data_IF_349814586175
#
_entry.id   IF_349814586175
#
_cell.length_a   1.000
_cell.length_b   1.000
_cell.length_c   1.000
_cell.angle_alpha   90.00
_cell.angle_beta   90.00
_cell.angle_gamma   90.00
#
_symmetry.space_group_name_H-M   'P 1'
#
loop_
_entity.id
_entity.type
_entity.pdbx_description
1 polymer ?
#
# COMPACT_ATOMS: atom_id res chain seq x y z
N UNK A 1 -7.88 3.47 11.79
CA UNK A 1 -7.19 4.91 12.54
C UNK A 1 -8.52 6.07 12.94
N UNK A 2 -8.54 6.30 14.11
CA UNK A 2 -9.07 7.30 14.58
C UNK A 2 -8.74 9.10 14.11
N UNK A 3 -9.29 10.35 13.83
CA UNK A 3 -8.46 11.54 14.10
C UNK A 3 -8.51 11.53 15.55
N UNK A 4 -7.90 12.95 16.04
CA UNK A 4 -7.92 13.87 17.43
C UNK A 4 -8.65 14.29 16.95
N UNK A 5 -9.17 15.32 16.36
CA UNK A 5 -10.57 16.07 16.15
C UNK A 5 -11.49 16.21 14.86
N UNK A 6 -11.83 17.44 14.63
CA UNK A 6 -12.98 17.29 13.57
C UNK A 6 -12.42 17.99 12.28
N UNK A 7 -11.10 19.01 13.06
CA UNK A 7 -10.18 19.63 11.99
C UNK A 7 -9.93 19.06 10.43
N UNK A 8 -9.13 19.42 10.22
CA UNK A 8 -8.55 18.57 8.44
C UNK A 8 -7.14 17.76 9.23
N UNK A 9 -7.02 16.37 9.17
CA UNK A 9 -6.99 15.69 9.73
C UNK A 9 -6.14 14.69 8.76
N UNK A 10 -5.50 13.54 8.34
CA UNK A 10 -4.74 12.57 7.42
C UNK A 10 -4.62 11.25 7.76
N UNK A 11 -4.35 9.96 7.28
CA UNK A 11 -4.19 9.15 7.37
C UNK A 11 -2.98 8.62 6.20
N UNK A 12 -2.07 7.91 5.86
CA UNK A 12 -1.60 7.90 5.14
C UNK A 12 -0.66 6.16 5.05
N UNK A 13 -0.64 5.24 4.01
CA UNK A 13 -0.06 4.24 4.22
C UNK A 13 1.47 4.04 3.26
N UNK A 14 1.91 3.73 3.63
CA UNK A 14 3.23 3.69 2.92
C UNK A 14 3.42 2.10 2.26
N UNK A 15 3.66 1.65 0.87
CA UNK A 15 3.91 0.73 0.41
C UNK A 15 5.24 0.10 0.62
N UNK A 16 6.16 1.19 1.33
CA UNK A 16 7.47 0.81 1.13
C UNK A 16 8.05 1.03 -0.05
N UNK A 17 7.70 0.75 -1.21
CA UNK A 17 8.33 0.81 -2.81
C UNK A 17 6.87 1.98 -3.61
N UNK A 18 7.60 2.45 -4.79
CA UNK A 18 6.47 2.84 -5.84
C UNK A 18 5.61 2.11 -5.95
N UNK A 19 4.10 1.91 -5.44
CA UNK A 19 3.04 1.50 -6.53
C UNK A 19 2.40 1.88 -7.35
N UNK A 20 1.40 1.37 -8.50
CA UNK A 20 0.52 1.63 -9.41
C UNK A 20 -0.50 1.24 -9.15
N UNK A 21 -1.60 1.92 -8.88
CA UNK A 21 -3.29 1.68 -8.56
C UNK A 21 -3.96 2.65 -8.93
N UNK A 22 -5.59 2.07 -9.67
CA UNK A 22 -7.03 2.55 -10.01
C UNK A 22 -7.79 2.63 -9.26
N UNK A 23 -7.65 2.38 -7.68
CA UNK A 23 -9.05 2.57 -7.11
C UNK A 23 -8.36 2.29 -5.51
N UNK A 24 -9.21 3.03 -4.66
CA UNK A 24 -8.95 2.94 -3.21
C UNK A 24 -10.63 2.33 -2.61
N UNK A 25 -10.14 1.87 -1.86
CA UNK A 25 -11.54 1.44 -1.49
C UNK A 25 -11.93 2.14 0.30
N UNK A 26 -12.63 2.69 1.00
CA UNK A 26 -12.81 3.27 2.38
C UNK A 26 -13.53 2.80 3.22
N UNK A 27 -13.67 2.01 4.47
CA UNK A 27 -14.74 1.70 5.13
C UNK A 27 -14.72 2.65 6.13
N UNK A 28 -15.81 3.08 6.64
CA UNK A 28 -15.87 4.31 7.59
C UNK A 28 -16.29 3.42 8.95
N UNK A 29 -16.14 4.44 10.23
CA UNK A 29 -16.75 4.53 11.40
C UNK A 29 -17.66 5.92 10.91
N UNK A 30 -16.56 6.83 11.44
CA UNK A 30 -16.75 8.16 11.04
C UNK A 30 -16.52 8.88 9.72
N UNK A 31 -17.39 9.28 9.07
CA UNK A 31 -17.02 9.49 7.41
C UNK A 31 -16.48 11.25 7.10
N UNK A 32 -15.14 11.36 6.39
CA UNK A 32 -15.40 12.38 6.16
C UNK A 32 -15.96 12.37 4.84
N UNK A 33 -16.97 14.12 4.61
CA UNK A 33 -18.08 14.12 3.81
C UNK A 33 -17.11 15.28 2.46
N UNK A 34 -16.18 15.50 2.86
CA UNK A 34 -15.04 16.24 2.03
C UNK A 34 -13.70 15.91 2.33
N UNK A 35 -12.88 15.88 1.43
CA UNK A 35 -11.30 15.30 1.82
C UNK A 35 -10.64 14.92 0.22
N UNK A 36 -9.68 14.65 0.31
CA UNK A 36 -8.90 13.99 -0.66
C UNK A 36 -8.24 12.80 -1.03
N UNK A 37 -8.08 12.08 -1.90
CA UNK A 37 -7.24 11.02 -1.87
C UNK A 37 -5.75 11.48 -2.64
N UNK A 38 -4.29 11.57 -2.00
CA UNK A 38 -3.30 11.79 -3.01
C UNK A 38 -2.26 11.32 -2.96
N UNK A 39 -1.47 11.34 -3.37
CA UNK A 39 -0.18 10.34 -3.40
C UNK A 39 1.35 11.15 -3.40
N UNK A 40 2.26 10.46 -2.80
CA UNK A 40 3.56 10.92 -2.33
C UNK A 40 4.85 9.98 -3.05
N UNK A 41 5.85 10.53 -3.09
CA UNK A 41 7.09 9.65 -2.76
C UNK A 41 7.96 9.47 -1.90
N UNK A 42 7.45 10.98 -1.00
CA UNK A 42 8.60 11.34 -0.36
C UNK A 42 7.60 11.74 0.90
N UNK A 43 6.43 11.38 1.22
CA UNK A 43 5.59 11.63 2.28
C UNK A 43 5.91 13.10 2.31
N UNK A 44 6.16 14.12 1.50
CA UNK A 44 6.28 15.65 1.95
C UNK A 44 5.58 16.14 0.75
N UNK A 45 5.86 16.05 -0.34
CA UNK A 45 5.12 16.46 -1.61
C UNK A 45 3.62 15.63 -2.01
N UNK A 46 2.34 15.88 -1.88
CA UNK A 46 1.47 15.58 -2.07
C UNK A 46 0.67 15.60 -3.46
N UNK A 47 0.56 14.84 -4.21
CA UNK A 47 -0.36 15.43 -5.20
C UNK A 47 -2.05 14.57 -5.05
N UNK A 48 -3.04 15.42 -5.50
CA UNK A 48 -4.10 15.04 -5.60
C UNK A 48 -4.69 13.67 -7.02
N UNK A 49 -5.28 12.90 -6.66
CA UNK A 49 -5.76 11.73 -7.33
C UNK A 49 -7.38 11.87 -7.57
N UNK A 50 -7.69 12.17 -6.54
CA UNK A 50 -8.96 12.36 -6.31
C UNK A 50 -9.50 12.54 -4.63
N UNK A 51 -10.90 13.13 -5.59
CA UNK A 51 -11.84 14.08 -3.97
C UNK A 51 -12.55 13.01 -3.68
N UNK A 52 -12.60 13.14 -2.50
CA UNK A 52 -13.76 12.01 -1.02
C UNK A 52 -15.18 11.74 -2.19
N UNK A 53 -16.18 11.09 -2.59
CA UNK A 53 -17.61 11.56 -2.84
C UNK A 53 -17.94 11.57 -1.18
N UNK A 54 -18.85 12.59 -1.54
CA UNK A 54 -19.64 13.11 -0.55
C UNK A 54 -20.92 12.12 0.20
N UNK A 55 -21.82 12.42 0.85
CA UNK A 55 -22.82 11.73 1.25
C UNK A 55 -22.51 10.36 2.45
N UNK A 56 -23.53 9.54 2.60
CA UNK A 56 -23.40 8.79 3.72
C UNK A 56 -22.98 7.89 4.38
N UNK A 57 -22.79 7.04 2.96
CA UNK A 57 -22.10 5.98 2.51
C UNK A 57 -21.30 5.41 3.73
N UNK A 58 -21.05 4.18 4.02
CA UNK A 58 -20.15 3.59 4.81
C UNK A 58 -18.83 3.30 4.57
N UNK A 59 -19.29 3.11 3.11
CA UNK A 59 -18.11 2.19 2.29
C UNK A 59 -17.73 2.98 0.82
N UNK A 60 -16.63 3.84 0.57
CA UNK A 60 -16.52 4.65 -0.50
C UNK A 60 -15.58 3.20 -1.73
N UNK A 61 -15.83 3.81 -2.51
CA UNK A 61 -15.00 2.81 -3.90
C UNK A 61 -15.17 4.02 -4.88
N UNK A 62 -13.01 4.38 -4.45
CA UNK A 62 -13.00 5.77 -5.47
C UNK A 62 -12.25 5.41 -6.71
N UNK A 63 -13.01 5.21 -7.62
CA UNK A 63 -12.36 4.37 -9.12
C UNK A 63 -11.34 6.09 -9.32
N UNK A 64 -10.22 5.77 -9.59
CA UNK A 64 -9.23 7.00 -10.38
C UNK A 64 -9.67 6.81 -11.70
N UNK A 65 -9.16 8.97 -12.44
CA UNK A 65 -9.75 8.76 -13.74
C UNK A 65 -8.46 8.67 -14.08
N UNK A 66 -7.33 8.33 -14.31
CA UNK A 66 -6.05 7.94 -14.34
C UNK A 66 -5.25 7.01 -13.48
N UNK A 67 -4.66 6.30 -13.55
CA UNK A 67 -3.59 5.10 -12.52
C UNK A 67 -3.03 6.19 -12.03
N UNK A 68 -2.57 6.37 -10.98
CA UNK A 68 -1.41 6.88 -9.62
C UNK A 68 -0.55 6.10 -9.90
N UNK A 69 0.73 6.82 -9.34
CA UNK A 69 1.89 6.08 -9.12
C UNK A 69 2.25 6.89 -7.58
N UNK A 70 3.02 5.94 -6.83
CA UNK A 70 3.92 6.39 -5.73
C UNK A 70 3.86 5.79 -4.97
N UNK A 71 4.94 6.14 -3.75
CA UNK A 71 5.36 5.20 -2.81
C UNK A 71 4.58 5.24 -1.42
N UNK A 72 3.72 6.60 -1.51
CA UNK A 72 2.64 7.14 -0.14
C UNK A 72 1.46 7.47 -0.94
N UNK A 73 0.04 6.75 -0.46
CA UNK A 73 -1.03 7.45 -0.29
C UNK A 73 -1.75 7.60 1.21
N UNK A 74 -2.11 8.96 0.68
CA UNK A 74 -2.52 8.81 2.14
C UNK A 74 -4.48 9.81 1.62
N UNK A 75 -5.21 9.38 3.32
CA UNK A 75 -6.71 10.13 2.62
C UNK A 75 -6.42 11.44 4.04
N UNK A 76 -6.73 12.60 2.74
CA UNK A 76 -6.64 13.87 3.76
C UNK A 76 -7.96 14.00 3.79
N UNK A 77 -8.70 14.31 5.01
CA UNK A 77 -9.72 14.75 5.48
C UNK A 77 -10.36 16.30 6.12
N UNK A 78 -11.59 16.91 5.36
CA UNK A 78 -11.28 17.78 5.40
C UNK A 78 -12.64 18.57 6.07
N UNK A 79 -14.22 18.12 5.79
CA UNK A 79 -15.05 18.30 6.63
C UNK A 79 -15.65 16.53 7.38
N UNK A 80 -15.51 16.27 8.57
CA UNK A 80 -16.35 15.59 9.07
C UNK A 80 -17.83 15.61 8.60
N UNK A 81 -19.27 14.40 8.74
CA UNK A 81 -20.15 14.27 8.88
C UNK A 81 -20.69 14.68 9.84
N UNK A 82 -20.32 14.88 11.58
CA UNK A 82 -20.18 15.26 12.48
C UNK A 82 -19.40 15.30 13.41
N UNK A 83 -19.44 16.41 14.69
CA UNK A 83 -18.54 16.57 15.17
C UNK A 83 -17.68 15.81 16.03
N UNK A 84 -17.86 14.53 15.70
CA UNK A 84 -16.53 13.40 16.09
C UNK A 84 -15.56 12.94 15.45
N UNK A 85 -15.37 13.68 14.70
CA UNK A 85 -13.84 13.42 13.86
C UNK A 85 -14.32 12.45 12.80
N UNK A 86 -12.73 12.29 12.31
CA UNK A 86 -13.01 10.97 11.46
C UNK A 86 -12.41 9.52 11.76
N UNK A 87 -12.97 7.94 11.36
CA UNK A 87 -12.48 6.71 11.96
C UNK A 87 -12.88 6.51 10.54
N UNK A 88 -11.52 5.84 10.44
CA UNK A 88 -11.61 4.70 9.50
C UNK A 88 -11.29 3.10 9.62
N UNK A 89 -12.04 2.15 9.33
CA UNK A 89 -11.89 1.01 9.75
C UNK A 89 -11.03 -0.10 8.95
N UNK A 90 -10.81 0.74 8.00
CA UNK A 90 -10.05 0.08 6.63
C UNK A 90 -9.59 1.01 5.61
N UNK A 91 -8.75 0.67 4.67
CA UNK A 91 -8.60 1.75 3.72
C UNK A 91 -7.78 0.28 2.66
N UNK A 92 -7.88 0.09 1.49
CA UNK A 92 -7.39 -0.96 0.80
C UNK A 92 -7.58 0.11 -0.61
N UNK A 93 -6.44 -0.37 -1.23
CA UNK A 93 -5.56 0.38 -2.32
C UNK A 93 -5.42 -0.84 -3.47
N UNK A 94 -6.07 -0.71 -4.61
CA UNK A 94 -6.19 -1.59 -5.62
C UNK A 94 -5.14 -1.21 -6.83
N UNK A 95 -4.54 -2.38 -7.58
CA UNK A 95 -4.15 -1.82 -9.12
C UNK A 95 -3.73 -2.84 -9.46
N UNK A 96 -3.20 -2.88 -10.91
CA UNK A 96 -2.73 -4.28 -11.45
C UNK A 96 -1.33 -4.26 -11.77
N UNK A 97 -0.42 -4.92 -11.61
CA UNK A 97 0.87 -5.16 -11.38
C UNK A 97 1.77 -5.66 -10.20
N UNK A 98 0.90 -4.98 -9.39
CA UNK A 98 1.31 -4.70 -7.94
C UNK A 98 2.55 -3.76 -7.74
N UNK A 99 3.35 -3.82 -7.02
CA UNK A 99 4.52 -2.57 -6.46
C UNK A 99 5.47 -2.32 -7.72
N UNK A 100 5.58 -1.48 -8.06
CA UNK A 100 6.75 -1.08 -9.27
C UNK A 100 8.10 -1.27 -8.50
N UNK A 101 8.81 -2.32 -8.95
CA UNK A 101 10.11 -2.70 -8.99
C UNK A 101 10.98 -1.28 -9.13
N UNK A 102 11.67 -1.07 -7.52
CA UNK A 102 12.87 -0.49 -7.82
C UNK A 102 13.58 -1.17 -8.20
N UNK A 103 14.62 -0.48 -9.18
CA UNK A 103 16.36 -1.09 -9.56
C UNK A 103 16.82 -0.42 -8.61
N UNK A 104 17.29 -2.18 -7.38
CA UNK A 104 18.30 -1.59 -6.69
C UNK A 104 19.38 -1.15 -7.07
N UNK A 105 20.22 -0.49 -6.78
CA UNK A 105 21.13 -0.11 -6.61
C UNK A 105 22.08 -1.39 -6.92
N UNK A 106 22.41 -1.57 -7.88
CA UNK A 106 24.11 -3.04 -7.79
C UNK A 106 25.17 -2.85 -6.57
N UNK A 107 24.89 -3.44 -5.65
CA UNK A 107 26.10 -3.30 -4.70
C UNK A 107 27.22 -3.50 -5.64
N UNK A 108 28.10 -2.55 -5.31
CA UNK A 108 29.34 -2.61 -5.71
C UNK A 108 30.29 -3.50 -4.70
N UNK A 109 30.91 -4.42 -5.66
CA UNK A 109 31.58 -5.48 -5.00
C UNK A 109 32.65 -4.81 -3.57
N UNK A 110 32.62 -3.92 -3.03
CA UNK A 110 33.79 -2.85 -2.04
C UNK A 110 32.31 -2.90 -0.80
N UNK A 111 31.17 -2.82 -0.96
CA UNK A 111 30.16 -2.27 -0.29
C UNK A 111 30.06 -4.35 0.63
N UNK A 112 30.81 -3.55 2.10
CA UNK A 112 30.27 -4.46 3.10
C UNK A 112 28.95 -4.42 3.95
N UNK A 113 28.29 -3.53 3.14
CA UNK A 113 26.97 -3.25 3.85
C UNK A 113 25.58 -3.58 2.69
N UNK A 114 24.95 -4.48 2.79
CA UNK A 114 23.64 -4.98 2.14
C UNK A 114 22.16 -4.71 2.43
N UNK A 115 21.63 -3.05 1.91
CA UNK A 115 20.91 -3.13 2.67
C UNK A 115 19.39 -4.26 2.13
N UNK A 116 18.87 -4.48 3.21
CA UNK A 116 17.49 -5.24 3.01
C UNK A 116 16.37 -4.77 3.19
N UNK A 117 15.80 -3.93 1.99
CA UNK A 117 14.64 -3.58 2.04
C UNK A 117 14.25 -3.19 0.99
N UNK A 118 12.96 -2.61 0.33
CA UNK A 118 12.14 -2.20 -0.85
C UNK A 118 10.93 -3.38 -1.35
N UNK A 119 10.47 -3.24 -2.66
CA UNK A 119 9.67 -3.94 -3.43
C UNK A 119 10.31 -5.43 -3.93
N UNK A 120 11.51 -5.74 -3.68
CA UNK A 120 11.88 -7.22 -5.05
C UNK A 120 12.30 -8.31 -4.28
N UNK A 121 10.92 -8.10 -2.96
CA UNK A 121 11.34 -9.60 -1.87
C UNK A 121 9.98 -10.39 -2.89
N UNK A 122 10.24 -11.22 -2.31
CA UNK A 122 8.95 -12.61 -2.60
C UNK A 122 9.20 -13.76 -1.47
N UNK A 123 7.63 -13.85 -1.38
CA UNK A 123 7.30 -14.78 -0.31
C UNK A 123 6.70 -16.07 -1.18
N UNK A 124 6.79 -17.00 -0.34
CA UNK A 124 5.97 -18.24 -0.03
C UNK A 124 5.49 -18.86 0.66
N UNK A 125 4.41 -19.28 0.83
CA UNK A 125 4.24 -20.68 1.96
C UNK A 125 4.90 -21.98 2.14
N UNK A 126 6.00 -21.99 3.20
CA UNK A 126 6.75 -23.43 3.35
C UNK A 126 6.01 -24.57 2.97
N UNK A 127 4.84 -24.58 3.52
CA UNK A 127 4.31 -25.88 3.43
C UNK A 127 3.84 -26.15 1.20
N UNK A 128 4.17 -24.55 0.46
CA UNK A 128 3.96 -24.89 -0.75
C UNK A 128 5.25 -25.15 -1.54
N UNK A 129 6.59 -24.74 -0.69
CA UNK A 129 7.99 -24.78 -1.34
C UNK A 129 8.30 -26.46 -0.85
N UNK A 130 8.71 -27.41 -1.82
CA UNK A 130 8.75 -28.31 -1.83
C UNK A 130 10.68 -28.63 -1.62
N UNK A 131 11.24 -27.47 -2.23
CA UNK A 131 12.52 -27.55 -2.76
C UNK A 131 13.46 -27.46 -1.33
N UNK A 132 14.75 -27.54 -1.17
CA UNK A 132 15.18 -27.26 0.36
C UNK A 132 16.22 -26.32 0.14
N UNK A 133 16.81 -25.61 0.69
CA UNK A 133 17.13 -24.32 1.05
C UNK A 133 18.43 -23.86 0.00
N UNK A 134 19.35 -25.13 -0.19
CA UNK A 134 20.55 -24.86 -1.36
C UNK A 134 19.60 -24.63 -2.49
N UNK A 135 18.64 -25.82 -2.95
CA UNK A 135 18.16 -25.50 -3.94
C UNK A 135 17.14 -24.16 -4.60
N UNK A 136 16.83 -23.32 -3.18
CA UNK A 136 15.55 -21.95 -3.26
C UNK A 136 17.31 -21.36 -3.34
N UNK A 137 18.45 -21.27 -2.53
CA UNK A 137 19.38 -20.69 -2.76
C UNK A 137 20.42 -20.57 -4.20
N UNK A 138 20.08 -21.15 -5.48
CA UNK A 138 21.10 -21.51 -6.46
C UNK A 138 19.91 -20.77 -7.83
N UNK A 139 21.76 -19.81 -8.03
CA UNK A 139 21.23 -18.56 -8.97
C UNK A 139 20.20 -19.36 -10.16
N UNK A 140 19.07 -18.44 -10.66
CA UNK A 140 18.39 -19.02 -11.28
C UNK A 140 17.12 -19.75 -11.10
N UNK A 141 16.70 -19.80 -9.99
CA UNK A 141 15.81 -20.47 -8.88
C UNK A 141 14.15 -19.78 -9.41
N UNK A 142 13.41 -20.45 -9.84
CA UNK A 142 12.36 -19.85 -10.26
C UNK A 142 11.40 -19.52 -9.35
N UNK A 143 11.25 -18.25 -9.41
CA UNK A 143 9.95 -17.86 -8.59
C UNK A 143 8.93 -16.63 -8.84
N UNK A 144 8.35 -17.48 -9.98
CA UNK A 144 7.69 -16.40 -10.88
C UNK A 144 6.16 -16.40 -10.59
N UNK A 145 5.77 -17.67 -9.56
CA UNK A 145 4.50 -17.77 -9.00
C UNK A 145 4.42 -17.48 -7.12
N UNK A 146 5.71 -17.14 -6.89
CA UNK A 146 5.68 -16.17 -5.23
C UNK A 146 5.01 -14.61 -5.28
N UNK A 147 4.78 -14.69 -4.50
CA UNK A 147 3.60 -13.36 -4.26
C UNK A 147 5.01 -12.17 -3.73
N UNK A 148 4.97 -10.85 -4.73
CA UNK A 148 5.28 -10.23 -4.57
C UNK A 148 5.66 -9.44 -2.79
N UNK A 149 6.58 -9.22 -2.23
CA UNK A 149 6.34 -8.69 -0.87
C UNK A 149 7.54 -7.29 -1.08
N UNK A 150 7.21 -6.64 0.01
CA UNK A 150 8.12 -4.99 0.42
C UNK A 150 8.68 -5.15 2.02
N UNK A 151 9.91 -4.70 2.03
CA UNK A 151 10.46 -5.04 3.21
C UNK A 151 11.00 -3.26 3.65
N UNK A 152 10.35 -3.16 4.91
CA UNK A 152 9.70 -3.52 5.94
C UNK A 152 8.05 -3.57 5.90
N UNK A 153 7.75 -4.64 5.96
CA UNK A 153 6.37 -4.99 6.23
C UNK A 153 5.32 -6.38 6.91
N UNK A 154 4.30 -6.06 7.24
CA UNK A 154 4.01 -8.08 7.63
C UNK A 154 3.44 -8.54 6.58
N UNK A 155 3.98 -10.12 7.12
CA UNK A 155 3.67 -10.89 6.04
C UNK A 155 1.77 -11.18 5.67
N UNK A 156 1.49 -10.49 6.66
CA UNK A 156 -0.27 -10.98 6.80
C UNK A 156 -0.77 -10.02 5.90
N UNK A 157 -0.53 -8.37 5.70
CA UNK A 157 -0.66 -7.78 4.81
C UNK A 157 -0.97 -7.84 3.56
N UNK A 158 0.08 -8.59 3.13
CA UNK A 158 0.82 -9.37 1.79
C UNK A 158 -0.26 -10.39 1.54
N UNK A 159 -0.52 -11.32 2.32
CA UNK A 159 -1.43 -12.65 1.70
C UNK A 159 -3.00 -12.06 1.76
N UNK A 160 -3.43 -10.85 2.85
CA UNK A 160 -4.70 -10.40 2.46
C UNK A 160 -4.71 -9.46 1.17
N UNK A 161 -4.19 -8.47 0.82
CA UNK A 161 -4.19 -7.97 -0.08
C UNK A 161 -4.28 -8.37 -1.83
N UNK A 162 -3.87 -10.26 -1.78
CA UNK A 162 -4.25 -11.00 -3.04
C UNK A 162 -5.44 -12.06 -2.51
N UNK A 163 -5.85 -11.83 -1.99
CA UNK A 163 -7.33 -12.55 -1.53
C UNK A 163 -6.67 -14.23 -1.55
N UNK A 164 -5.95 -14.37 -0.65
CA UNK A 164 -5.04 -15.65 -0.37
C UNK A 164 -5.98 -16.28 0.95
N UNK A 165 -6.17 -15.28 1.90
CA UNK A 165 -7.05 -15.98 2.88
C UNK A 165 -8.20 -15.96 3.08
N UNK A 166 -8.87 -17.01 3.50
CA UNK A 166 -10.46 -16.56 3.35
C UNK A 166 -11.33 -15.62 3.95
#
# INVERSE_FOLDING_TARGET
WKSAGNAEEWVYVDFGAPAKFDKVKLHWVNKAVAGKVQVSDDASAWTEVAALPGGDNRVDEIALKKEAKGRYVRVLCQQSANDKGYELSEMQVFGKGGLVAETLPQAKAEERKLVLNGGNWKLQRASEVKENGEQISAEGFNTQDWIWATIPGTILSRFRNIAVLP
#
